data_IF_998379995244
#
_entry.id   IF_998379995244
#
_cell.length_a   1.000
_cell.length_b   1.000
_cell.length_c   1.000
_cell.angle_alpha   90.00
_cell.angle_beta   90.00
_cell.angle_gamma   90.00
#
_symmetry.space_group_name_H-M   'P 1'
#
loop_
_entity.id
_entity.type
_entity.pdbx_description
1 polymer ?
#
# COMPACT_ATOMS: atom_id res chain seq x y z
N UNK A 1 -16.01 25.68 1.19
CA UNK A 1 -15.50 25.27 1.85
C UNK A 1 -14.27 26.21 3.14
N UNK A 2 -14.60 25.53 4.38
CA UNK A 2 -14.33 26.33 5.32
C UNK A 2 -13.04 26.69 5.46
N UNK A 3 -12.57 28.18 5.51
CA UNK A 3 -10.69 27.98 6.21
C UNK A 3 -10.65 27.77 7.52
N UNK A 4 -9.82 26.95 7.38
CA UNK A 4 -9.01 26.36 8.85
C UNK A 4 -8.15 27.46 9.15
N UNK A 5 -8.62 28.20 10.08
CA UNK A 5 -7.56 28.77 10.64
C UNK A 5 -6.63 28.15 11.42
N UNK A 6 -5.41 27.85 11.25
CA UNK A 6 -4.33 26.60 12.13
C UNK A 6 -3.33 27.69 12.77
N UNK A 7 -4.17 28.34 13.86
CA UNK A 7 -3.78 29.23 15.18
C UNK A 7 -2.40 28.45 15.29
N UNK A 8 -1.00 28.76 14.68
CA UNK A 8 -0.29 28.16 15.42
C UNK A 8 0.31 29.28 16.67
N UNK A 9 0.32 28.93 17.68
CA UNK A 9 0.27 29.71 18.91
C UNK A 9 2.01 29.42 19.11
N UNK A 10 2.23 30.33 18.37
CA UNK A 10 3.86 31.70 19.04
C UNK A 10 4.05 31.79 20.37
N UNK A 11 3.54 30.15 21.27
CA UNK A 11 4.47 30.69 22.66
C UNK A 11 5.97 31.43 22.33
N UNK A 12 5.97 32.33 22.82
CA UNK A 12 7.88 33.06 22.56
C UNK A 12 8.36 32.47 23.62
N UNK A 13 9.24 31.70 23.63
CA UNK A 13 10.37 31.01 24.28
C UNK A 13 11.55 31.18 23.38
N UNK A 14 12.03 32.07 23.25
CA UNK A 14 13.51 32.17 22.91
C UNK A 14 14.67 31.14 23.89
N UNK A 15 15.37 30.03 23.27
CA UNK A 15 16.24 29.04 23.79
C UNK A 15 17.11 29.91 24.89
N UNK A 16 17.13 30.95 25.54
CA UNK A 16 18.15 31.61 26.04
C UNK A 16 17.17 31.90 27.94
N UNK A 17 16.35 31.72 28.18
CA UNK A 17 16.19 31.89 29.62
C UNK A 17 16.39 33.45 30.14
N UNK A 18 16.57 34.09 29.50
CA UNK A 18 16.28 35.88 30.06
C UNK A 18 15.57 36.37 30.16
N UNK A 19 14.66 37.11 30.90
CA UNK A 19 13.41 38.26 30.99
C UNK A 19 14.47 39.19 30.12
N UNK A 20 13.20 39.63 29.12
CA UNK A 20 12.98 40.05 28.28
C UNK A 20 12.92 41.82 28.95
N UNK A 21 14.03 42.68 29.64
CA UNK A 21 14.15 44.14 30.19
C UNK A 21 14.05 44.74 28.75
N UNK A 22 13.42 45.91 29.30
CA UNK A 22 12.65 46.81 28.08
C UNK A 22 13.72 46.92 26.25
N UNK A 23 12.67 46.20 25.18
CA UNK A 23 13.55 46.08 24.52
C UNK A 23 13.27 47.60 23.55
N UNK A 24 11.89 47.48 23.97
CA UNK A 24 11.38 49.22 23.41
C UNK A 24 12.04 50.45 23.91
N UNK A 25 12.87 49.93 25.39
CA UNK A 25 13.39 51.52 25.84
C UNK A 25 14.57 51.56 25.17
N UNK A 26 15.42 50.46 24.34
CA UNK A 26 16.54 50.34 23.90
C UNK A 26 16.45 50.97 22.05
N UNK A 27 15.29 50.68 21.78
CA UNK A 27 14.79 51.07 20.14
C UNK A 27 14.54 52.79 20.15
N UNK A 28 13.87 53.21 21.35
CA UNK A 28 13.74 54.48 21.73
C UNK A 28 14.41 55.55 21.65
N UNK A 29 15.49 54.99 22.93
CA UNK A 29 17.01 55.74 22.82
C UNK A 29 17.98 55.96 21.97
N UNK A 30 17.96 54.80 20.67
CA UNK A 30 18.47 54.85 19.56
C UNK A 30 17.87 55.98 18.71
N UNK A 31 16.34 56.14 18.42
CA UNK A 31 15.91 56.79 18.06
C UNK A 31 15.71 58.23 18.37
N UNK A 32 15.89 58.35 19.79
CA UNK A 32 16.02 59.65 20.82
C UNK A 32 17.69 59.99 20.22
N UNK A 33 18.98 59.00 19.84
CA UNK A 33 20.19 59.87 19.75
C UNK A 33 20.16 60.32 17.90
N UNK A 34 19.69 59.46 17.40
CA UNK A 34 19.32 59.55 16.35
C UNK A 34 18.82 61.19 15.37
N UNK A 35 17.69 61.10 16.47
CA UNK A 35 17.21 62.46 16.08
C UNK A 35 17.77 63.47 16.45
N UNK A 36 18.72 63.51 17.92
CA UNK A 36 19.63 64.37 18.40
C UNK A 36 19.95 65.18 17.95
N UNK A 37 21.09 63.94 16.48
CA UNK A 37 21.83 64.55 15.63
C UNK A 37 21.84 65.90 14.75
N UNK A 38 20.09 65.78 14.54
CA UNK A 38 19.72 66.75 13.32
C UNK A 38 19.95 67.77 13.39
N UNK A 39 20.16 68.86 12.63
CA UNK A 39 19.57 70.31 13.02
C UNK A 39 17.64 70.30 12.72
N UNK A 40 17.59 71.81 13.49
CA UNK A 40 15.98 71.85 13.66
C UNK A 40 15.52 71.73 12.62
N UNK A 41 16.39 72.65 11.55
CA UNK A 41 15.31 72.49 10.19
C UNK A 41 15.29 71.75 9.73
N UNK A 42 16.06 70.32 9.78
CA UNK A 42 16.41 68.86 9.10
C UNK A 42 15.60 68.21 10.09
N UNK A 43 14.79 68.51 11.35
CA UNK A 43 13.93 67.96 12.47
C UNK A 43 12.73 68.33 11.46
N UNK A 44 12.65 69.84 11.04
CA UNK A 44 11.18 70.36 10.45
C UNK A 44 10.68 69.68 9.77
N UNK A 45 11.68 69.01 8.42
CA UNK A 45 11.42 68.62 7.07
C UNK A 45 11.20 67.25 7.11
N UNK A 46 11.62 66.60 8.29
CA UNK A 46 11.41 65.11 8.32
C UNK A 46 9.98 65.04 8.82
N UNK A 47 9.54 66.28 9.82
CA UNK A 47 8.11 66.06 10.52
C UNK A 47 7.31 66.70 9.48
N UNK A 48 7.63 67.23 8.31
CA UNK A 48 6.81 67.46 7.01
C UNK A 48 6.22 66.68 5.90
N UNK A 49 7.39 66.04 6.09
CA UNK A 49 7.13 64.77 4.27
C UNK A 49 7.48 63.40 5.18
N UNK A 50 6.26 62.40 5.17
CA UNK A 50 5.96 61.82 5.56
C UNK A 50 7.64 59.99 5.30
N UNK A 51 7.71 60.17 4.05
CA UNK A 51 8.33 59.61 3.18
C UNK A 51 10.02 60.26 3.26
N UNK A 52 10.65 61.09 3.58
CA UNK A 52 11.39 61.56 4.12
C UNK A 52 11.90 60.82 5.31
N UNK A 53 10.88 61.12 6.24
CA UNK A 53 11.05 60.30 7.74
C UNK A 53 11.39 58.86 7.55
N UNK A 54 10.91 57.71 7.11
CA UNK A 54 10.75 56.53 6.93
C UNK A 54 12.24 56.20 6.32
N UNK A 55 12.95 56.98 5.14
CA UNK A 55 14.08 56.96 4.83
C UNK A 55 15.26 57.19 5.90
N UNK A 56 14.53 58.36 6.84
CA UNK A 56 15.80 58.71 7.69
C UNK A 56 16.30 57.41 8.45
N UNK A 57 14.79 56.89 9.02
CA UNK A 57 14.94 55.97 10.11
C UNK A 57 15.61 54.36 9.45
N UNK A 58 15.19 54.10 8.13
CA UNK A 58 15.82 53.26 7.53
C UNK A 58 17.49 53.22 7.13
N UNK A 59 17.96 54.71 6.92
CA UNK A 59 19.44 54.89 6.73
C UNK A 59 19.97 55.47 8.13
N UNK A 60 19.31 55.40 9.02
CA UNK A 60 19.74 55.70 10.15
C UNK A 60 19.80 55.07 11.95
N UNK A 61 19.12 54.42 11.59
CA UNK A 61 18.45 53.48 12.51
C UNK A 61 19.17 51.84 12.16
N UNK A 62 19.81 51.03 12.84
CA UNK A 62 20.18 50.05 12.25
C UNK A 62 19.23 48.87 12.71
N UNK A 63 18.27 49.10 13.59
CA UNK A 63 17.21 47.73 13.90
C UNK A 63 16.43 47.87 13.04
N UNK A 64 16.07 48.76 12.26
CA UNK A 64 14.72 49.36 11.44
C UNK A 64 14.82 48.46 10.19
N UNK A 65 16.62 48.86 9.50
CA UNK A 65 16.96 48.07 8.59
C UNK A 65 17.14 46.57 8.74
N UNK A 66 17.61 46.30 9.71
CA UNK A 66 17.73 44.61 10.05
C UNK A 66 16.11 44.29 10.11
N UNK A 67 15.19 44.26 10.25
CA UNK A 67 14.02 44.03 10.34
C UNK A 67 13.59 44.35 9.35
N UNK A 68 13.67 45.04 8.18
CA UNK A 68 13.73 44.99 7.06
C UNK A 68 14.14 44.11 6.10
N UNK A 69 15.27 43.80 6.24
CA UNK A 69 16.08 42.91 5.67
C UNK A 69 15.04 41.40 6.49
N UNK A 70 15.05 41.27 7.34
CA UNK A 70 15.06 40.23 7.78
C UNK A 70 12.50 39.85 7.31
N UNK A 71 12.10 40.77 7.60
CA UNK A 71 10.50 40.54 6.48
C UNK A 71 11.23 40.38 5.37
N UNK A 72 11.76 40.57 4.55
CA UNK A 72 12.52 40.35 2.99
C UNK A 72 12.70 39.14 3.03
N UNK A 73 13.62 38.61 3.81
CA UNK A 73 14.22 37.30 3.50
C UNK A 73 12.85 36.53 4.22
N UNK A 74 12.20 36.72 4.91
CA UNK A 74 11.31 35.87 5.13
C UNK A 74 9.65 35.69 4.08
N UNK A 75 9.91 36.87 3.34
CA UNK A 75 8.36 36.88 2.17
C UNK A 75 9.49 35.81 1.15
N UNK A 76 10.60 36.38 0.82
CA UNK A 76 11.00 35.42 -0.28
C UNK A 76 11.32 33.92 0.15
N UNK A 77 11.53 33.45 1.12
CA UNK A 77 11.40 31.83 1.58
C UNK A 77 9.92 32.06 1.56
N UNK A 78 8.71 32.36 2.06
CA UNK A 78 7.92 32.17 2.17
C UNK A 78 6.65 32.02 0.56
N UNK A 79 7.46 33.11 -0.49
CA UNK A 79 7.16 32.84 -1.66
C UNK A 79 7.95 31.45 -2.69
N UNK A 80 9.11 31.12 -2.14
CA UNK A 80 9.51 30.08 -2.83
C UNK A 80 9.15 28.72 -2.48
N UNK A 81 8.74 28.93 -1.14
CA UNK A 81 7.88 27.39 -0.33
C UNK A 81 6.24 27.35 -0.49
N UNK A 82 5.28 28.52 -1.04
CA UNK A 82 4.32 28.71 -1.59
C UNK A 82 4.77 27.99 -3.30
N UNK A 83 5.46 28.14 -3.81
CA UNK A 83 5.74 27.82 -5.50
C UNK A 83 6.26 26.44 -5.43
N UNK A 84 7.17 25.91 -4.29
CA UNK A 84 7.22 24.42 -4.25
C UNK A 84 5.95 23.54 -3.86
N UNK A 85 5.31 24.12 -3.27
CA UNK A 85 4.07 23.42 -2.67
C UNK A 85 2.80 23.33 -3.26
N UNK A 86 2.98 24.08 -4.48
CA UNK A 86 2.51 24.48 -5.90
C UNK A 86 2.90 22.72 -6.95
N UNK A 87 4.32 23.02 -7.13
CA UNK A 87 4.59 22.38 -7.73
C UNK A 87 4.32 20.90 -7.33
N UNK A 88 4.80 20.51 -5.85
CA UNK A 88 4.55 19.02 -5.26
C UNK A 88 3.11 18.52 -5.85
N UNK A 89 1.90 19.57 -5.38
CA UNK A 89 0.71 19.49 -5.37
C UNK A 89 0.49 19.10 -6.72
N UNK A 90 0.88 19.22 -7.91
CA UNK A 90 0.57 19.08 -9.35
C UNK A 90 1.35 17.70 -9.29
N UNK A 91 2.45 17.61 -8.90
CA UNK A 91 3.00 16.32 -8.69
C UNK A 91 2.69 14.93 -8.31
N UNK A 92 1.92 15.36 -7.05
CA UNK A 92 0.71 14.06 -6.42
C UNK A 92 -0.54 14.02 -7.20
N UNK A 93 -1.60 14.98 -8.02
CA UNK A 93 -2.43 14.70 -8.99
C UNK A 93 -2.07 13.99 -9.91
N UNK A 94 -0.85 14.28 -10.36
CA UNK A 94 -0.16 13.32 -11.82
C UNK A 94 0.31 11.46 -11.04
N UNK A 95 0.81 12.00 -9.90
CA UNK A 95 0.88 10.32 -9.68
C UNK A 95 -0.14 9.64 -9.21
N UNK A 96 -1.19 10.36 -8.59
CA UNK A 96 -2.56 9.60 -7.98
C UNK A 96 -3.11 8.96 -9.24
N UNK A 97 -3.08 10.04 -10.47
CA UNK A 97 -3.90 9.80 -11.67
C UNK A 97 -2.76 8.30 -12.06
N UNK A 98 -1.78 8.10 -12.42
CA UNK A 98 -1.10 6.82 -13.07
C UNK A 98 -1.31 5.86 -12.06
N UNK A 99 -0.84 5.95 -10.46
CA UNK A 99 -1.73 4.64 -9.94
C UNK A 99 -2.81 4.25 -9.95
N UNK A 100 -4.04 5.46 -10.06
CA UNK A 100 -5.12 4.79 -10.58
C UNK A 100 -5.38 4.56 -11.88
N UNK A 101 -5.04 4.67 -13.34
CA UNK A 101 -4.69 3.76 -14.06
C UNK A 101 -3.69 2.28 -13.81
N UNK A 102 -2.67 2.31 -13.23
CA UNK A 102 -2.71 1.03 -12.64
C UNK A 102 -3.16 0.17 -12.11
N UNK A 103 -3.95 0.40 -10.72
CA UNK A 103 -4.66 -0.32 -10.60
C UNK A 103 -6.33 -0.85 -11.09
N UNK A 104 -6.91 0.12 -11.91
CA UNK A 104 -7.72 -0.38 -13.38
C UNK A 104 -6.98 -1.39 -14.01
N UNK A 105 -5.37 -1.41 -14.32
CA UNK A 105 -4.87 -2.49 -15.56
C UNK A 105 -4.97 -3.64 -14.50
N UNK A 106 -4.68 -3.40 -13.20
CA UNK A 106 -4.21 -4.86 -12.52
C UNK A 106 -6.10 -5.37 -12.49
N UNK A 107 -6.47 -4.93 -11.66
CA UNK A 107 -8.02 -5.28 -11.96
C UNK A 107 -8.18 -5.94 -13.31
N UNK A 108 -8.30 -5.17 -14.09
CA UNK A 108 -8.54 -5.87 -15.62
C UNK A 108 -8.00 -7.04 -15.82
N UNK A 109 -6.66 -7.26 -15.43
CA UNK A 109 -5.59 -8.35 -15.14
C UNK A 109 -6.19 -9.28 -14.65
N UNK A 110 -6.86 -9.30 -13.63
CA UNK A 110 -7.21 -9.96 -12.47
C UNK A 110 -8.71 -10.70 -13.25
N UNK A 111 -9.17 -9.99 -13.54
CA UNK A 111 -10.44 -10.78 -14.18
C UNK A 111 -10.66 -11.28 -15.23
N UNK A 112 -9.28 -11.33 -16.37
CA UNK A 112 -9.15 -12.04 -17.19
C UNK A 112 -8.50 -13.15 -17.20
N UNK A 113 -7.98 -13.70 -15.59
CA UNK A 113 -6.99 -14.51 -15.09
C UNK A 113 -7.64 -15.51 -14.14
N UNK A 114 -8.63 -14.73 -13.26
CA UNK A 114 -9.13 -15.79 -12.29
C UNK A 114 -10.19 -16.63 -12.73
N UNK A 115 -11.08 -16.85 -13.99
CA UNK A 115 -11.74 -17.65 -14.23
C UNK A 115 -10.22 -18.40 -14.65
N UNK A 116 -9.20 -18.96 -15.36
CA UNK A 116 -8.68 -19.78 -15.94
C UNK A 116 -7.99 -20.28 -14.74
N UNK A 117 -7.39 -19.63 -13.12
CA UNK A 117 -7.11 -19.80 -12.42
C UNK A 117 -8.07 -20.88 -11.64
N UNK A 118 -9.44 -20.90 -11.45
CA UNK A 118 -10.61 -21.17 -11.12
C UNK A 118 -10.77 -22.71 -11.84
N UNK A 119 -10.63 -22.35 -13.24
CA UNK A 119 -10.47 -23.79 -14.16
C UNK A 119 -9.28 -24.45 -13.74
N UNK A 120 -8.21 -24.48 -13.81
CA UNK A 120 -7.36 -25.38 -13.48
C UNK A 120 -7.17 -25.98 -12.28
N UNK A 121 -7.40 -24.46 -11.38
CA UNK A 121 -8.11 -25.12 -9.61
C UNK A 121 -9.00 -26.24 -9.75
N UNK A 122 -9.93 -26.30 -10.66
CA UNK A 122 -11.26 -27.47 -10.44
C UNK A 122 -10.63 -28.66 -11.22
N UNK A 123 -9.55 -28.70 -12.04
CA UNK A 123 -9.16 -29.76 -12.97
C UNK A 123 -8.06 -30.40 -11.87
N UNK A 124 -7.16 -29.62 -10.52
CA UNK A 124 -6.36 -29.84 -10.06
C UNK A 124 -6.60 -30.59 -8.55
N UNK A 125 -8.01 -30.22 -8.33
CA UNK A 125 -9.12 -30.72 -7.55
C UNK A 125 -10.12 -31.89 -7.74
N UNK A 126 -10.04 -32.57 -9.20
CA UNK A 126 -10.23 -33.53 -9.56
C UNK A 126 -9.03 -34.80 -9.37
N UNK A 127 -9.34 -35.77 -8.76
CA UNK A 127 -8.81 -36.84 -8.43
C UNK A 127 -8.48 -37.83 -9.89
N UNK A 128 -7.41 -37.98 -10.91
CA UNK A 128 -7.46 -38.04 -11.88
C UNK A 128 -7.70 -40.04 -11.83
N UNK A 129 -7.70 -40.05 -11.05
CA UNK A 129 -7.54 -41.88 -10.12
C UNK A 129 -8.77 -42.17 -9.93
N UNK A 130 -9.69 -41.36 -9.30
CA UNK A 130 -11.37 -41.62 -8.61
C UNK A 130 -12.11 -42.40 -10.19
N UNK A 131 -12.01 -42.16 -11.27
CA UNK A 131 -12.86 -42.90 -12.30
C UNK A 131 -12.08 -44.16 -12.42
N UNK A 132 -10.77 -44.29 -12.70
CA UNK A 132 -10.29 -45.51 -12.47
C UNK A 132 -10.62 -46.53 -11.14
N UNK A 133 -10.10 -45.74 -9.82
CA UNK A 133 -10.69 -46.94 -9.03
C UNK A 133 -12.21 -47.20 -8.62
N UNK A 134 -13.43 -46.28 -9.09
CA UNK A 134 -14.43 -46.89 -9.50
C UNK A 134 -14.70 -47.78 -10.64
N UNK A 135 -14.05 -47.98 -11.78
CA UNK A 135 -14.03 -48.83 -12.74
C UNK A 135 -13.34 -49.90 -12.42
N UNK A 136 -12.46 -50.03 -11.35
CA UNK A 136 -11.84 -50.99 -10.76
C UNK A 136 -12.27 -51.88 -9.83
N UNK A 137 -12.99 -51.39 -8.76
CA UNK A 137 -14.33 -51.68 -8.10
C UNK A 137 -15.26 -52.64 -8.69
N UNK A 138 -15.80 -51.35 -9.48
CA UNK A 138 -17.10 -52.02 -10.38
C UNK A 138 -16.36 -53.83 -11.11
N UNK A 139 -15.10 -53.63 -11.41
CA UNK A 139 -14.44 -54.67 -12.39
C UNK A 139 -14.47 -56.03 -11.23
N UNK A 140 -13.58 -55.46 -9.51
CA UNK A 140 -13.36 -56.72 -8.71
C UNK A 140 -14.95 -56.93 -8.44
N UNK A 141 -15.61 -56.35 -7.92
CA UNK A 141 -17.53 -56.76 -7.70
C UNK A 141 -17.58 -57.76 -8.78
N UNK A 142 -17.86 -57.87 -9.87
CA UNK A 142 -18.59 -58.31 -11.00
C UNK A 142 -17.85 -59.90 -10.94
N UNK A 143 -16.18 -59.81 -10.95
CA UNK A 143 -14.93 -60.85 -10.68
C UNK A 143 -15.61 -61.76 -9.58
N UNK A 144 -15.82 -61.27 -8.58
CA UNK A 144 -16.23 -61.25 -7.16
C UNK A 144 -17.53 -62.24 -7.09
N UNK A 145 -18.21 -61.62 -7.96
CA UNK A 145 -19.51 -62.34 -8.39
C UNK A 145 -19.61 -63.34 -9.24
N UNK A 146 -19.11 -63.51 -10.00
CA UNK A 146 -18.81 -64.91 -10.78
C UNK A 146 -18.05 -65.72 -10.31
N UNK A 147 -16.94 -65.59 -9.32
CA UNK A 147 -16.36 -66.95 -8.58
C UNK A 147 -17.21 -67.38 -7.70
N UNK A 148 -18.43 -66.55 -7.10
CA UNK A 148 -19.51 -66.76 -6.33
C UNK A 148 -20.59 -67.70 -7.24
N UNK A 149 -20.71 -67.55 -8.22
CA UNK A 149 -21.81 -68.46 -9.30
C UNK A 149 -21.13 -69.69 -9.46
N UNK A 150 -19.50 -69.54 -9.73
CA UNK A 150 -18.94 -70.65 -10.27
C UNK A 150 -18.98 -71.60 -9.25
N UNK A 151 -19.14 -71.41 -8.05
CA UNK A 151 -19.29 -72.45 -6.92
C UNK A 151 -20.79 -73.15 -7.09
N UNK A 152 -21.81 -71.91 -6.61
CA UNK A 152 -22.94 -72.48 -6.71
C UNK A 152 -23.59 -73.03 -7.97
N UNK A 153 -23.18 -72.40 -9.07
CA UNK A 153 -23.45 -73.63 -10.37
C UNK A 153 -22.22 -74.86 -10.48
N UNK A 154 -22.25 -75.50 -9.26
CA UNK A 154 -21.17 -76.69 -9.18
C UNK A 154 -22.40 -77.70 -9.14
N UNK A 155 -22.16 -78.74 -10.31
CA UNK A 155 -22.84 -79.84 -9.93
C UNK A 155 -22.01 -81.29 -9.56
N UNK A 156 -22.61 -82.23 -9.28
CA UNK A 156 -21.77 -83.64 -9.10
C UNK A 156 -20.82 -84.16 -10.41
N UNK A 157 -21.66 -83.80 -11.45
CA UNK A 157 -21.18 -84.34 -12.78
C UNK A 157 -19.64 -83.23 -13.52
N UNK A 158 -18.92 -82.16 -12.18
CA UNK A 158 -18.28 -80.95 -12.81
C UNK A 158 -16.78 -81.51 -13.18
N UNK A 159 -16.31 -81.42 -14.06
CA UNK A 159 -14.88 -81.98 -13.93
C UNK A 159 -13.83 -80.64 -13.33
N UNK A 160 -13.40 -81.20 -11.96
CA UNK A 160 -12.94 -80.60 -10.97
C UNK A 160 -11.82 -80.58 -11.28
N UNK A 161 -10.85 -80.95 -12.18
CA UNK A 161 -9.78 -80.41 -12.77
C UNK A 161 -9.69 -78.57 -13.69
N UNK A 162 -10.35 -79.06 -14.45
CA UNK A 162 -11.09 -77.56 -15.18
C UNK A 162 -11.63 -76.74 -14.16
N UNK A 163 -12.56 -77.15 -13.64
CA UNK A 163 -13.19 -75.99 -12.47
C UNK A 163 -11.45 -75.13 -11.82
N UNK A 164 -10.93 -76.07 -11.03
CA UNK A 164 -9.84 -75.46 -9.81
C UNK A 164 -9.07 -74.43 -11.35
N UNK A 165 -8.89 -74.95 -11.67
CA UNK A 165 -7.91 -73.97 -12.96
C UNK A 165 -9.10 -72.75 -13.56
N UNK A 166 -9.76 -73.05 -13.72
CA UNK A 166 -10.75 -71.85 -13.79
C UNK A 166 -11.32 -70.80 -13.20
N UNK A 167 -11.68 -71.52 -12.19
CA UNK A 167 -11.69 -70.68 -10.83
C UNK A 167 -10.96 -69.84 -9.85
N UNK A 168 -9.44 -70.52 -9.75
CA UNK A 168 -7.53 -70.13 -9.74
C UNK A 168 -7.70 -68.90 -10.16
N UNK A 169 -7.72 -68.47 -11.61
CA UNK A 169 -7.60 -67.42 -12.70
C UNK A 169 -8.32 -66.44 -12.13
N UNK A 170 -9.91 -66.48 -12.23
CA UNK A 170 -10.58 -65.77 -11.84
C UNK A 170 -10.44 -65.03 -10.70
N UNK A 171 -10.37 -65.73 -9.81
CA UNK A 171 -9.74 -65.59 -8.05
C UNK A 171 -8.65 -64.51 -8.01
N UNK A 172 -7.27 -65.30 -8.76
CA UNK A 172 -6.40 -64.21 -9.06
C UNK A 172 -6.25 -62.70 -9.60
N UNK A 173 -7.43 -62.63 -10.53
CA UNK A 173 -7.69 -61.63 -11.12
C UNK A 173 -7.72 -60.76 -10.15
N UNK A 174 -8.97 -60.79 -9.38
CA UNK A 174 -9.81 -60.15 -8.85
C UNK A 174 -8.82 -59.99 -7.35
N UNK A 175 -7.78 -60.82 -6.79
CA UNK A 175 -6.73 -60.06 -5.76
C UNK A 175 -5.91 -59.33 -6.76
N UNK A 176 -5.66 -59.47 -7.84
CA UNK A 176 -4.93 -58.45 -8.43
C UNK A 176 -5.55 -56.99 -8.56
N UNK A 177 -7.04 -56.94 -9.21
CA UNK A 177 -8.01 -55.73 -9.05
C UNK A 177 -8.11 -55.18 -7.88
N UNK A 178 -8.26 -56.33 -6.42
CA UNK A 178 -7.72 -55.50 -5.41
C UNK A 178 -6.92 -54.50 -4.93
N UNK A 179 -5.44 -55.23 -5.00
CA UNK A 179 -3.97 -54.71 -4.82
C UNK A 179 -3.94 -53.67 -5.87
N UNK A 180 -4.21 -53.34 -6.76
CA UNK A 180 -4.43 -52.10 -7.58
C UNK A 180 -4.94 -51.20 -6.95
N UNK A 181 -6.61 -51.38 -6.34
CA UNK A 181 -7.04 -50.47 -5.69
C UNK A 181 -6.14 -49.90 -4.65
N UNK A 182 -6.07 -50.65 -4.12
CA UNK A 182 -5.18 -50.49 -2.43
C UNK A 182 -4.07 -49.42 -2.58
N UNK A 183 -2.94 -49.89 -4.47
CA UNK A 183 -1.82 -49.18 -4.40
C UNK A 183 -2.44 -47.47 -4.71
N UNK A 184 -3.39 -47.33 -5.67
CA UNK A 184 -4.28 -46.12 -5.91
C UNK A 184 -4.87 -45.69 -4.55
N UNK A 185 -5.60 -46.40 -3.64
CA UNK A 185 -6.37 -45.84 -2.79
C UNK A 185 -4.93 -44.91 -1.68
N UNK A 186 -3.22 -45.98 -1.70
CA UNK A 186 -2.17 -45.27 -1.14
C UNK A 186 -1.36 -44.14 -1.74
N UNK A 187 -1.77 -43.73 -3.16
CA UNK A 187 -0.34 -43.58 -4.32
C UNK A 187 0.77 -43.49 -4.07
N UNK A 188 0.74 -44.93 -4.25
CA UNK A 188 2.00 -45.72 -4.57
C UNK A 188 2.17 -45.95 -5.84
#
# INVERSE_FOLDING_TARGET
>A
IRSILVFVGWSRLDYTGRKMGSRAGGVLAQVSDSLKLLKIEELKKLMEDPEAFDVYFEKNIPIVKEKQELIRAIKDSNIASAKKNMDLQTSMESLSRQVEELRQLVQDRQLVLRPKFDEIKMFAAEDPTEAAKKQLDEASAITNSECRQMVEQTEASTDWNKFAVDFTQKKKLYHLQQALLERLENKE
#
